data_IF_230627370918
#
_entry.id   IF_230627370918
#
_cell.length_a   1.000
_cell.length_b   1.000
_cell.length_c   1.000
_cell.angle_alpha   90.00
_cell.angle_beta   90.00
_cell.angle_gamma   90.00
#
_symmetry.space_group_name_H-M   'P 1'
#
loop_
_entity.id
_entity.type
_entity.pdbx_description
1 polymer ?
#
# COMPACT_ATOMS: atom_id res chain seq x y z
N UNK A 1 37.50 -38.68 -31.18
CA UNK A 1 38.62 -38.08 -31.42
C UNK A 1 39.68 -38.78 -32.20
N UNK A 2 40.19 -38.36 -33.28
CA UNK A 2 41.08 -39.15 -33.94
C UNK A 2 42.24 -39.56 -33.32
N UNK A 3 42.38 -40.69 -33.68
CA UNK A 3 43.40 -41.65 -32.98
C UNK A 3 44.80 -41.44 -33.53
N UNK A 4 44.93 -40.46 -34.75
CA UNK A 4 46.25 -40.71 -35.68
C UNK A 4 47.22 -39.90 -35.41
N UNK A 5 47.38 -38.32 -34.48
CA UNK A 5 47.94 -37.89 -34.36
C UNK A 5 49.61 -38.10 -33.31
N UNK A 6 49.07 -38.87 -32.03
CA UNK A 6 50.09 -39.12 -31.20
C UNK A 6 50.99 -40.01 -32.11
N UNK A 7 50.32 -41.09 -32.33
CA UNK A 7 51.47 -41.59 -33.30
C UNK A 7 52.11 -41.56 -34.04
N UNK A 8 51.46 -39.90 -34.95
CA UNK A 8 52.53 -39.47 -36.11
C UNK A 8 54.26 -39.04 -35.60
N UNK A 9 53.86 -38.11 -33.97
CA UNK A 9 54.51 -37.54 -33.73
C UNK A 9 55.92 -38.73 -32.91
N UNK A 10 55.28 -39.55 -32.39
CA UNK A 10 56.18 -41.08 -32.31
C UNK A 10 57.12 -41.53 -33.02
N UNK A 11 56.33 -41.88 -34.49
CA UNK A 11 56.67 -42.34 -35.31
C UNK A 11 57.70 -41.52 -35.84
N UNK A 12 57.67 -40.08 -36.18
CA UNK A 12 58.88 -39.11 -36.53
C UNK A 12 59.62 -38.70 -35.76
N UNK A 13 59.70 -38.98 -34.59
CA UNK A 13 60.69 -39.18 -33.60
C UNK A 13 61.87 -40.80 -33.47
N UNK A 14 60.86 -41.88 -33.91
CA UNK A 14 61.36 -42.81 -34.08
C UNK A 14 62.69 -42.99 -35.26
N UNK A 15 61.51 -42.31 -36.69
CA UNK A 15 62.62 -42.09 -37.28
C UNK A 15 63.16 -41.34 -37.94
N UNK A 16 63.47 -40.21 -36.78
CA UNK A 16 64.81 -39.16 -36.80
C UNK A 16 65.67 -40.29 -35.72
N UNK A 17 65.72 -41.13 -34.81
CA UNK A 17 66.47 -42.15 -34.32
C UNK A 17 67.21 -43.24 -34.78
N UNK A 18 66.37 -43.24 -36.22
CA UNK A 18 67.24 -44.12 -37.53
C UNK A 18 67.62 -43.87 -37.97
N UNK A 19 67.47 -42.15 -38.70
CA UNK A 19 68.31 -41.57 -39.74
C UNK A 19 69.82 -41.39 -39.08
N UNK A 20 69.31 -40.71 -37.55
CA UNK A 20 70.60 -40.56 -36.80
C UNK A 20 71.66 -41.40 -36.88
N UNK A 21 71.09 -42.79 -36.85
CA UNK A 21 71.89 -44.25 -36.56
C UNK A 21 72.65 -44.54 -38.03
N UNK A 22 71.99 -43.99 -38.95
CA UNK A 22 72.12 -44.08 -40.44
C UNK A 22 73.43 -43.42 -40.83
N UNK A 23 73.74 -42.87 -40.21
CA UNK A 23 74.30 -41.05 -40.84
C UNK A 23 75.49 -41.20 -39.87
N UNK A 24 75.47 -42.01 -38.43
CA UNK A 24 76.67 -42.57 -38.07
C UNK A 24 77.46 -43.79 -38.49
N UNK A 25 76.15 -44.79 -39.02
CA UNK A 25 76.99 -46.07 -39.57
C UNK A 25 77.55 -45.61 -41.39
N UNK A 26 77.21 -44.40 -42.24
CA UNK A 26 77.84 -43.45 -43.12
C UNK A 26 78.94 -43.21 -42.85
N UNK A 27 79.53 -42.34 -41.91
CA UNK A 27 80.09 -41.93 -41.76
C UNK A 27 81.55 -43.55 -41.32
N UNK A 28 81.01 -43.72 -40.50
CA UNK A 28 81.94 -44.67 -40.57
C UNK A 28 82.30 -45.59 -41.97
N UNK A 29 81.42 -45.71 -42.20
CA UNK A 29 82.15 -46.96 -43.31
C UNK A 29 82.87 -45.52 -44.55
N UNK A 30 82.22 -44.11 -44.60
CA UNK A 30 83.28 -43.28 -45.16
C UNK A 30 84.76 -43.27 -44.57
N UNK A 31 84.57 -43.02 -43.25
CA UNK A 31 86.42 -43.10 -42.57
C UNK A 31 86.86 -44.29 -42.52
N UNK A 32 86.32 -45.68 -42.84
CA UNK A 32 87.19 -46.68 -43.20
C UNK A 32 87.53 -47.04 -44.84
N UNK A 33 86.79 -47.06 -45.72
CA UNK A 33 87.59 -46.30 -47.06
C UNK A 33 88.43 -45.74 -47.56
N UNK A 34 88.37 -44.29 -46.41
CA UNK A 34 89.34 -43.25 -46.53
C UNK A 34 90.78 -43.69 -45.98
N UNK A 35 90.78 -44.58 -44.74
CA UNK A 35 91.88 -44.91 -44.74
C UNK A 35 92.29 -46.25 -45.40
N UNK A 36 91.72 -47.60 -45.86
CA UNK A 36 92.02 -48.36 -46.99
C UNK A 36 92.61 -47.57 -48.27
N UNK A 37 91.75 -46.51 -48.67
CA UNK A 37 92.51 -45.91 -49.68
C UNK A 37 93.55 -45.27 -49.46
N UNK A 38 93.98 -45.02 -48.58
CA UNK A 38 94.77 -44.40 -47.57
C UNK A 38 96.16 -44.74 -47.66
N UNK A 39 96.18 -45.87 -46.68
CA UNK A 39 96.91 -47.24 -46.81
C UNK A 39 97.30 -48.20 -48.02
N UNK A 40 96.53 -47.83 -48.93
CA UNK A 40 96.86 -48.61 -50.55
C UNK A 40 97.44 -47.65 -50.97
N UNK A 41 97.79 -46.37 -50.93
CA UNK A 41 98.39 -45.14 -51.89
C UNK A 41 99.84 -45.63 -50.98
N UNK A 42 99.78 -45.39 -49.69
CA UNK A 42 101.47 -45.19 -49.12
C UNK A 42 101.79 -47.09 -49.36
N UNK A 43 101.71 -48.13 -49.74
CA UNK A 43 101.52 -49.36 -49.67
C UNK A 43 101.83 -49.05 -51.23
N UNK A 44 101.26 -48.63 -52.07
CA UNK A 44 102.09 -48.19 -53.34
C UNK A 44 102.96 -47.15 -53.68
N UNK A 45 103.27 -46.31 -53.10
CA UNK A 45 104.29 -45.11 -52.93
C UNK A 45 105.98 -45.95 -52.04
N UNK A 46 105.56 -46.87 -51.66
CA UNK A 46 106.57 -47.75 -51.09
C UNK A 46 107.10 -49.08 -52.22
N UNK A 47 106.35 -49.32 -52.87
CA UNK A 47 106.62 -50.90 -53.88
C UNK A 47 107.01 -50.14 -55.14
N UNK A 48 106.67 -48.18 -54.95
CA UNK A 48 107.24 -47.54 -56.17
C UNK A 48 109.04 -47.30 -56.26
N UNK A 49 109.00 -47.12 -54.59
CA UNK A 49 110.69 -47.01 -54.32
C UNK A 49 111.16 -47.72 -54.56
N UNK A 50 110.81 -49.22 -54.01
CA UNK A 50 110.83 -50.74 -54.41
C UNK A 50 111.32 -51.01 -55.67
N UNK A 51 110.81 -50.65 -56.64
CA UNK A 51 110.71 -51.10 -57.74
C UNK A 51 111.99 -50.39 -58.42
N UNK A 52 112.00 -48.66 -58.26
CA UNK A 52 112.82 -47.65 -58.90
C UNK A 52 114.35 -48.20 -58.05
N UNK A 53 114.62 -48.94 -57.20
CA UNK A 53 115.54 -49.28 -56.65
C UNK A 53 116.10 -50.59 -57.50
N UNK A 54 115.19 -51.34 -57.77
CA UNK A 54 115.30 -52.80 -58.32
C UNK A 54 115.69 -52.83 -59.79
N UNK A 55 115.44 -51.35 -60.89
CA UNK A 55 115.85 -50.96 -61.61
C UNK A 55 117.27 -50.51 -61.70
N UNK A 56 117.49 -49.73 -60.82
CA UNK A 56 118.81 -49.40 -60.69
C UNK A 56 120.17 -50.44 -60.06
N UNK A 57 119.65 -51.54 -59.81
CA UNK A 57 120.66 -52.81 -59.67
C UNK A 57 121.46 -53.20 -60.90
N UNK A 58 122.46 -53.33 -60.67
CA UNK A 58 123.64 -53.74 -61.76
C UNK A 58 123.30 -55.31 -62.61
N UNK A 59 123.32 -55.45 -63.89
CA UNK A 59 122.95 -56.38 -64.51
C UNK A 59 123.31 -57.70 -64.34
N UNK A 60 123.86 -57.93 -62.97
CA UNK A 60 124.21 -59.38 -62.70
C UNK A 60 123.47 -60.26 -61.81
N UNK A 61 122.48 -60.16 -61.57
CA UNK A 61 121.35 -60.76 -60.83
C UNK A 61 120.03 -62.06 -62.01
N UNK A 62 120.33 -62.94 -61.97
CA UNK A 62 119.41 -63.45 -62.83
C UNK A 62 117.80 -63.44 -62.75
N UNK A 63 117.62 -63.04 -61.05
CA UNK A 63 116.24 -62.98 -60.98
C UNK A 63 115.59 -61.63 -60.79
N UNK A 64 116.52 -60.81 -60.93
CA UNK A 64 116.26 -59.64 -61.01
C UNK A 64 114.67 -58.60 -61.81
N UNK A 65 114.58 -59.75 -63.65
CA UNK A 65 113.49 -59.62 -64.18
C UNK A 65 111.87 -59.91 -63.50
N UNK A 66 112.29 -61.09 -62.85
CA UNK A 66 111.14 -61.61 -62.04
C UNK A 66 110.45 -60.80 -60.75
N UNK A 67 111.75 -60.13 -60.03
CA UNK A 67 111.22 -59.21 -58.91
C UNK A 67 110.39 -58.13 -59.66
N UNK A 68 110.63 -57.18 -60.86
CA UNK A 68 110.63 -56.45 -61.39
C UNK A 68 108.88 -56.56 -61.90
N UNK A 69 108.99 -57.44 -62.40
CA UNK A 69 107.58 -57.88 -62.40
C UNK A 69 106.63 -58.32 -62.03
N UNK A 70 106.68 -59.05 -60.78
CA UNK A 70 106.28 -58.94 -59.44
C UNK A 70 105.76 -57.41 -58.72
N UNK A 71 107.21 -56.84 -58.54
CA UNK A 71 106.56 -55.49 -58.06
C UNK A 71 105.75 -54.60 -58.87
N UNK A 72 106.13 -54.12 -60.24
CA UNK A 72 105.35 -53.63 -61.23
C UNK A 72 103.44 -54.27 -60.91
N UNK A 73 103.49 -55.37 -60.36
CA UNK A 73 102.07 -56.26 -60.73
C UNK A 73 101.53 -55.45 -59.22
N UNK A 74 101.72 -55.78 -58.27
CA UNK A 74 101.51 -55.13 -56.77
C UNK A 74 101.32 -53.54 -56.87
N UNK A 75 102.31 -53.08 -57.24
CA UNK A 75 102.16 -51.68 -57.97
C UNK A 75 100.75 -51.37 -58.25
N UNK A 76 100.71 -52.13 -59.58
CA UNK A 76 98.78 -51.95 -60.21
C UNK A 76 97.77 -52.22 -59.70
N UNK A 77 97.94 -53.18 -58.67
CA UNK A 77 96.99 -53.77 -57.64
C UNK A 77 96.77 -53.04 -56.71
N UNK A 78 97.96 -52.10 -56.16
CA UNK A 78 97.76 -51.49 -54.61
C UNK A 78 97.02 -49.69 -55.37
N UNK A 79 97.21 -49.61 -56.58
CA UNK A 79 96.97 -48.28 -57.38
C UNK A 79 94.90 -48.36 -57.50
N UNK A 80 95.19 -49.94 -58.28
CA UNK A 80 93.48 -49.81 -58.34
C UNK A 80 92.95 -50.19 -57.01
N UNK A 81 93.44 -50.96 -56.07
CA UNK A 81 92.77 -50.47 -54.56
C UNK A 81 92.47 -49.53 -53.98
N UNK A 82 93.56 -48.51 -54.30
CA UNK A 82 93.50 -47.19 -53.72
C UNK A 82 92.54 -46.29 -54.37
N UNK A 83 91.89 -46.87 -55.71
CA UNK A 83 91.12 -46.17 -57.07
C UNK A 83 89.82 -46.61 -56.01
N UNK A 84 89.59 -47.70 -56.16
CA UNK A 84 88.50 -48.47 -55.48
C UNK A 84 87.90 -47.95 -54.21
N UNK A 85 88.80 -47.49 -53.34
CA UNK A 85 88.94 -47.20 -51.74
C UNK A 85 88.19 -45.58 -52.03
N UNK A 86 88.95 -44.76 -52.80
CA UNK A 86 88.40 -43.27 -53.42
C UNK A 86 87.13 -43.69 -53.40
N UNK A 87 86.82 -44.22 -54.74
CA UNK A 87 85.27 -44.47 -55.07
C UNK A 87 84.22 -44.68 -54.26
N UNK A 88 84.48 -45.86 -53.15
CA UNK A 88 83.63 -45.94 -51.91
C UNK A 88 83.37 -45.11 -50.61
N UNK A 89 84.71 -44.42 -50.52
CA UNK A 89 84.88 -42.74 -49.80
C UNK A 89 83.75 -41.53 -50.92
N UNK A 90 83.75 -41.76 -51.65
CA UNK A 90 82.74 -40.80 -52.32
C UNK A 90 81.29 -41.58 -52.60
N UNK A 91 80.75 -42.68 -53.04
CA UNK A 91 79.70 -43.73 -52.34
C UNK A 91 79.46 -42.75 -51.23
N UNK A 92 80.19 -43.36 -49.88
CA UNK A 92 79.78 -42.80 -48.57
C UNK A 92 79.65 -41.81 -48.29
N UNK A 93 80.17 -40.94 -48.89
CA UNK A 93 80.04 -39.55 -48.63
C UNK A 93 78.47 -38.84 -49.02
N UNK A 94 78.32 -39.27 -50.26
CA UNK A 94 77.11 -39.22 -50.93
C UNK A 94 75.65 -39.71 -50.19
N UNK A 95 75.71 -40.76 -49.14
CA UNK A 95 75.08 -41.46 -48.22
C UNK A 95 74.80 -40.47 -47.10
N UNK A 96 76.36 -39.73 -46.52
CA UNK A 96 76.35 -38.97 -45.51
C UNK A 96 75.55 -37.91 -45.92
N UNK A 97 75.75 -36.79 -47.08
CA UNK A 97 75.00 -36.00 -47.23
C UNK A 97 73.69 -35.93 -47.47
N UNK A 98 72.76 -37.17 -48.00
CA UNK A 98 71.78 -37.88 -48.07
C UNK A 98 71.31 -37.80 -46.84
N UNK A 99 71.86 -38.66 -45.52
CA UNK A 99 71.28 -38.98 -44.46
C UNK A 99 70.70 -37.56 -43.69
N UNK A 100 72.00 -36.86 -43.43
CA UNK A 100 72.01 -35.44 -43.32
C UNK A 100 70.78 -34.63 -43.60
N UNK A 101 70.64 -34.19 -44.97
CA UNK A 101 69.61 -33.53 -45.23
C UNK A 101 68.09 -34.02 -45.01
N UNK A 102 67.63 -35.68 -45.06
CA UNK A 102 66.76 -36.45 -44.60
C UNK A 102 66.77 -36.26 -42.66
N UNK A 103 67.25 -36.08 -42.15
CA UNK A 103 67.53 -35.92 -40.63
C UNK A 103 67.35 -34.55 -40.43
N UNK A 104 67.34 -33.63 -41.75
CA UNK A 104 67.20 -32.28 -41.25
C UNK A 104 65.71 -31.99 -41.46
N UNK A 105 64.84 -32.46 -43.09
CA UNK A 105 63.64 -32.88 -42.89
C UNK A 105 62.99 -33.09 -41.26
N UNK A 106 62.89 -34.59 -41.19
CA UNK A 106 62.27 -34.63 -39.98
C UNK A 106 62.37 -34.22 -38.91
N UNK A 107 63.49 -33.34 -38.70
CA UNK A 107 63.81 -32.36 -37.25
C UNK A 107 62.55 -31.16 -37.72
N UNK A 108 62.40 -30.90 -38.89
CA UNK A 108 61.33 -29.62 -39.17
C UNK A 108 59.80 -30.26 -39.09
N UNK A 109 59.79 -31.52 -39.75
CA UNK A 109 58.65 -32.00 -39.41
C UNK A 109 58.03 -32.36 -38.34
N UNK A 110 58.99 -32.66 -37.42
CA UNK A 110 58.64 -33.03 -35.84
C UNK A 110 58.53 -31.40 -35.02
N UNK A 111 59.56 -31.28 -35.65
CA UNK A 111 58.67 -29.30 -35.15
C UNK A 111 57.73 -28.46 -35.55
N UNK A 112 57.47 -28.47 -36.27
CA UNK A 112 55.83 -28.39 -36.97
C UNK A 112 54.87 -29.22 -36.84
N UNK A 113 54.76 -30.44 -36.07
CA UNK A 113 54.12 -30.98 -35.73
C UNK A 113 53.77 -30.15 -34.08
N UNK A 114 54.83 -30.21 -33.46
CA UNK A 114 54.93 -29.70 -31.95
C UNK A 114 54.47 -28.73 -31.66
N UNK A 115 54.81 -27.55 -32.90
CA UNK A 115 54.17 -26.55 -32.77
C UNK A 115 52.58 -26.05 -33.26
N UNK A 116 51.68 -27.32 -33.69
CA UNK A 116 50.61 -27.40 -34.31
C UNK A 116 49.75 -28.17 -33.28
N UNK A 117 50.30 -29.14 -32.47
CA UNK A 117 49.79 -29.64 -31.67
C UNK A 117 49.67 -28.80 -30.01
N UNK A 118 50.69 -27.23 -29.81
CA UNK A 118 50.41 -26.65 -29.07
C UNK A 118 49.82 -25.65 -29.04
N UNK A 119 49.41 -25.47 -30.78
CA UNK A 119 48.49 -24.51 -30.98
C UNK A 119 46.76 -24.70 -30.66
N UNK A 120 46.82 -25.84 -31.08
CA UNK A 120 45.63 -26.72 -30.87
C UNK A 120 45.26 -26.92 -29.66
N UNK A 121 46.02 -27.11 -28.69
CA UNK A 121 45.85 -27.29 -27.22
C UNK A 121 45.63 -25.66 -26.62
N UNK A 122 46.25 -25.27 -27.04
CA UNK A 122 46.17 -23.29 -26.62
C UNK A 122 44.15 -22.94 -27.10
N UNK A 123 44.35 -23.25 -28.20
CA UNK A 123 42.90 -22.69 -28.91
C UNK A 123 42.00 -23.67 -28.26
N UNK A 124 42.09 -24.69 -28.19
CA UNK A 124 41.03 -26.00 -27.01
C UNK A 124 40.76 -25.09 -25.60
N UNK A 125 41.87 -24.96 -25.07
CA UNK A 125 41.58 -24.49 -23.62
C UNK A 125 41.36 -23.00 -23.36
N UNK A 126 41.83 -22.17 -24.20
CA UNK A 126 40.53 -21.22 -24.50
C UNK A 126 39.19 -21.31 -25.01
N UNK A 127 38.69 -22.04 -25.77
CA UNK A 127 37.24 -22.09 -26.03
C UNK A 127 36.69 -22.54 -24.78
N UNK A 128 37.40 -23.79 -23.97
CA UNK A 128 36.81 -24.46 -22.86
C UNK A 128 36.52 -23.17 -22.46
N UNK A 129 37.97 -21.89 -21.74
CA UNK A 129 37.61 -20.76 -20.87
C UNK A 129 36.13 -20.28 -21.09
N UNK A 130 36.39 -19.55 -22.36
CA UNK A 130 35.59 -18.96 -22.70
C UNK A 130 33.72 -19.55 -22.49
N UNK A 131 33.88 -20.95 -22.79
CA UNK A 131 32.40 -21.60 -22.66
C UNK A 131 32.37 -21.36 -20.83
N UNK A 132 32.76 -21.91 -20.21
CA UNK A 132 32.95 -21.87 -18.79
C UNK A 132 32.74 -20.40 -18.27
N UNK A 133 32.98 -19.56 -18.92
CA UNK A 133 32.96 -18.04 -18.62
C UNK A 133 31.32 -17.39 -19.07
N UNK A 134 31.13 -17.99 -20.31
CA UNK A 134 29.41 -17.72 -21.05
C UNK A 134 28.37 -18.44 -20.11
N UNK A 135 28.94 -19.48 -19.60
CA UNK A 135 28.05 -20.54 -18.78
C UNK A 135 27.96 -19.92 -17.15
N UNK A 136 28.63 -19.01 -16.59
CA UNK A 136 28.62 -18.60 -15.24
C UNK A 136 28.17 -17.47 -15.44
N UNK A 137 28.55 -16.60 -16.49
CA UNK A 137 27.08 -14.96 -17.06
C UNK A 137 26.14 -15.51 -17.05
N UNK A 138 25.83 -16.05 -18.01
CA UNK A 138 24.45 -17.13 -17.92
C UNK A 138 23.61 -17.31 -16.55
N UNK A 139 24.68 -18.12 -15.52
CA UNK A 139 24.22 -18.36 -14.43
C UNK A 139 23.73 -17.36 -13.58
N UNK A 140 24.51 -16.24 -13.88
CA UNK A 140 24.38 -15.17 -12.95
C UNK A 140 23.14 -14.44 -13.76
N UNK A 141 22.59 -14.17 -14.72
CA UNK A 141 21.36 -13.70 -15.34
C UNK A 141 20.19 -14.63 -14.91
N UNK A 142 20.42 -15.89 -14.84
CA UNK A 142 19.22 -16.55 -14.72
C UNK A 142 19.14 -16.32 -12.49
N UNK A 143 19.74 -16.07 -12.49
CA UNK A 143 20.20 -15.89 -11.11
C UNK A 143 19.48 -14.31 -10.89
N UNK A 144 19.23 -13.59 -11.13
CA UNK A 144 19.07 -11.80 -11.10
C UNK A 144 17.96 -12.11 -11.48
N UNK A 145 17.31 -12.61 -12.87
CA UNK A 145 16.18 -12.80 -12.96
C UNK A 145 15.50 -13.71 -12.23
N UNK A 146 15.46 -14.70 -11.73
CA UNK A 146 14.68 -15.66 -10.22
C UNK A 146 14.77 -14.07 -9.10
N UNK A 147 15.47 -13.49 -8.69
CA UNK A 147 15.50 -12.51 -7.71
C UNK A 147 14.23 -11.44 -8.20
N UNK A 148 14.38 -10.59 -9.61
CA UNK A 148 13.93 -9.64 -10.05
C UNK A 148 12.50 -10.72 -9.74
N UNK A 149 12.13 -11.42 -10.52
CA UNK A 149 10.66 -12.31 -10.18
C UNK A 149 9.95 -12.94 -9.27
N UNK A 150 11.07 -12.93 -7.91
CA UNK A 150 10.36 -12.89 -6.91
C UNK A 150 9.76 -11.68 -6.02
N UNK A 151 10.50 -10.69 -6.12
CA UNK A 151 10.45 -9.31 -5.95
C UNK A 151 9.01 -8.51 -6.93
N UNK A 152 8.66 -9.11 -8.30
CA UNK A 152 7.91 -8.42 -8.48
C UNK A 152 6.76 -9.51 -7.82
N UNK A 153 6.74 -10.67 -7.45
CA UNK A 153 5.34 -11.45 -7.07
C UNK A 153 4.97 -10.73 -5.74
N UNK A 154 6.35 -10.61 -4.86
CA UNK A 154 6.06 -9.52 -3.45
C UNK A 154 5.30 -8.56 -3.85
N UNK A 155 5.88 -7.79 -4.83
CA UNK A 155 5.15 -6.08 -5.40
C UNK A 155 3.53 -6.31 -5.36
N UNK A 156 3.77 -7.67 -6.48
CA UNK A 156 1.83 -8.34 -6.55
C UNK A 156 1.00 -8.41 -5.55
N UNK A 157 1.54 -9.23 -4.18
CA UNK A 157 1.04 -9.81 -3.51
C UNK A 157 0.94 -8.41 -2.47
N UNK A 158 1.18 -7.79 -1.89
CA UNK A 158 1.39 -6.19 -1.26
C UNK A 158 0.74 -5.52 -2.42
N UNK A 159 0.09 -5.24 -3.25
CA UNK A 159 -0.64 -4.41 -4.37
C UNK A 159 -1.89 -5.20 -3.89
N UNK A 160 -2.26 -6.64 -3.91
CA UNK A 160 -3.53 -7.48 -3.58
C UNK A 160 -3.68 -7.39 -2.32
N UNK A 161 -3.12 -7.10 -1.24
CA UNK A 161 -3.44 -7.22 -0.23
C UNK A 161 -4.05 -5.45 0.15
N UNK A 162 -3.05 -4.23 -0.32
CA UNK A 162 -3.84 -3.02 -0.60
C UNK A 162 -5.49 -3.00 -0.92
N UNK A 163 -5.11 -3.60 -2.10
CA UNK A 163 -6.64 -3.26 -2.60
C UNK A 163 -7.97 -3.94 -2.18
N UNK A 164 -7.36 -5.42 -1.35
CA UNK A 164 -8.27 -5.76 -0.15
C UNK A 164 -8.88 -5.22 0.88
N UNK A 165 -7.62 -4.84 1.03
CA UNK A 165 -7.65 -3.47 2.23
C UNK A 165 -8.97 -2.27 1.96
N UNK A 166 -8.24 -1.54 0.76
CA UNK A 166 -9.58 -0.68 0.14
C UNK A 166 -10.62 -1.10 -0.05
N UNK A 167 -10.74 -2.30 -0.36
CA UNK A 167 -12.27 -2.82 -0.53
C UNK A 167 -13.35 -2.80 0.72
N UNK A 168 -12.01 -3.82 1.62
CA UNK A 168 -12.67 -3.91 2.87
C UNK A 168 -13.65 -2.60 3.64
N UNK A 169 -12.29 -1.18 3.25
CA UNK A 169 -12.55 -0.17 3.77
C UNK A 169 -13.68 0.33 3.33
N UNK A 170 -13.46 0.77 1.72
CA UNK A 170 -15.18 1.01 1.19
C UNK A 170 -16.31 0.43 1.71
N UNK A 171 -16.12 -0.90 2.25
CA UNK A 171 -17.18 -1.52 2.67
C UNK A 171 -17.90 -1.17 4.02
N UNK A 172 -16.81 -0.88 4.50
CA UNK A 172 -17.10 -0.40 6.13
C UNK A 172 -17.43 1.02 5.81
N UNK A 173 -17.11 2.10 5.02
CA UNK A 173 -17.78 3.02 4.83
C UNK A 173 -19.01 3.29 3.94
N UNK A 174 -19.34 1.99 3.49
CA UNK A 174 -20.77 2.34 2.86
C UNK A 174 -21.98 1.25 4.12
N UNK A 175 -21.40 0.82 4.83
CA UNK A 175 -22.36 0.27 6.20
C UNK A 175 -22.55 1.64 7.22
N UNK A 176 -21.28 2.13 7.04
CA UNK A 176 -21.40 3.25 7.75
C UNK A 176 -22.25 4.75 7.49
N UNK A 177 -22.17 4.60 5.84
CA UNK A 177 -23.43 5.70 5.03
C UNK A 177 -24.97 5.14 5.15
N UNK A 178 -24.58 4.33 5.26
CA UNK A 178 -26.25 3.36 5.36
C UNK A 178 -26.74 3.73 6.91
N UNK A 179 -25.68 3.26 8.08
CA UNK A 179 -26.38 3.70 9.14
C UNK A 179 -26.70 5.07 9.81
N UNK A 180 -25.74 6.13 8.96
CA UNK A 180 -26.62 7.53 9.07
C UNK A 180 -27.28 8.20 8.35
N UNK A 181 -27.79 7.26 7.42
CA UNK A 181 -29.06 7.58 6.17
C UNK A 181 -30.11 7.21 7.29
N UNK A 182 -29.97 6.37 7.72
CA UNK A 182 -31.18 5.61 8.81
C UNK A 182 -31.74 6.56 9.78
N UNK A 183 -30.64 6.87 10.98
CA UNK A 183 -30.28 8.09 11.87
C UNK A 183 -30.89 9.62 11.07
N UNK A 184 -30.34 9.80 10.08
CA UNK A 184 -30.97 11.21 9.39
C UNK A 184 -32.76 10.85 9.02
N UNK A 185 -33.32 9.89 8.90
CA UNK A 185 -34.51 9.35 8.60
C UNK A 185 -35.22 9.46 9.53
N UNK A 186 -34.92 8.80 10.75
CA UNK A 186 -35.27 8.72 12.56
C UNK A 186 -35.62 10.07 12.55
N UNK A 187 -34.94 11.13 12.41
CA UNK A 187 -34.63 12.30 13.21
C UNK A 187 -35.71 13.06 12.31
N UNK A 188 -35.80 12.90 10.77
CA UNK A 188 -37.04 13.62 10.35
C UNK A 188 -37.94 13.23 10.32
N UNK A 189 -38.30 12.02 10.79
CA UNK A 189 -39.15 11.42 11.65
C UNK A 189 -39.90 12.71 12.80
N UNK A 190 -38.57 11.76 13.80
CA UNK A 190 -39.13 12.87 14.71
C UNK A 190 -39.41 14.10 14.53
N UNK A 191 -38.72 15.12 14.26
CA UNK A 191 -38.87 16.29 13.50
C UNK A 191 -40.33 16.41 12.54
N UNK A 192 -41.25 15.54 12.45
CA UNK A 192 -42.24 15.75 11.54
C UNK A 192 -43.42 15.59 12.96
N UNK A 193 -43.29 14.60 14.16
CA UNK A 193 -43.85 14.28 15.09
C UNK A 193 -43.98 15.86 15.88
N UNK A 194 -42.92 16.39 15.94
CA UNK A 194 -42.23 17.56 16.94
C UNK A 194 -43.06 18.87 16.16
N UNK A 195 -43.10 19.16 15.05
CA UNK A 195 -44.08 19.95 14.30
C UNK A 195 -45.25 19.71 14.20
N UNK A 196 -45.99 18.52 14.15
CA UNK A 196 -47.59 18.18 14.00
C UNK A 196 -47.86 18.93 16.06
N UNK A 197 -46.73 18.44 16.76
CA UNK A 197 -47.58 18.62 18.48
C UNK A 197 -47.27 20.18 18.70
N UNK A 198 -46.33 20.60 18.03
CA UNK A 198 -46.43 22.04 18.07
C UNK A 198 -47.80 22.80 17.32
N UNK A 199 -47.89 22.60 15.89
CA UNK A 199 -49.01 23.01 15.31
C UNK A 199 -50.53 22.63 16.47
N UNK A 200 -50.37 21.32 17.11
CA UNK A 200 -51.97 21.20 17.78
C UNK A 200 -51.63 21.88 18.76
N UNK A 201 -50.96 22.62 19.59
CA UNK A 201 -50.37 23.16 20.72
C UNK A 201 -50.89 24.44 20.30
N UNK A 202 -50.77 24.89 19.21
CA UNK A 202 -51.05 26.26 18.78
C UNK A 202 -52.37 26.67 18.76
N UNK A 203 -53.07 25.25 18.04
CA UNK A 203 -54.45 25.45 17.96
C UNK A 203 -55.18 25.18 19.57
N UNK A 204 -54.67 24.58 20.17
CA UNK A 204 -55.42 24.42 21.70
C UNK A 204 -55.27 26.05 22.38
N UNK A 205 -54.05 26.29 21.87
CA UNK A 205 -53.34 27.62 22.48
C UNK A 205 -54.45 28.84 21.94
N UNK A 206 -55.12 28.69 20.53
CA UNK A 206 -55.92 29.92 19.63
C UNK A 206 -57.09 29.58 20.37
N UNK A 207 -57.39 28.07 20.52
CA UNK A 207 -59.32 27.87 21.27
C UNK A 207 -59.22 28.60 22.21
N UNK A 208 -57.89 28.07 23.10
CA UNK A 208 -57.75 28.73 24.82
C UNK A 208 -57.87 30.19 24.64
N UNK A 209 -57.31 30.94 24.06
CA UNK A 209 -57.33 32.54 23.69
C UNK A 209 -59.01 33.05 22.97
N UNK A 210 -59.77 32.39 22.27
CA UNK A 210 -60.64 32.59 22.18
C UNK A 210 -62.07 32.40 23.34
N UNK A 211 -61.63 31.43 23.94
CA UNK A 211 -62.06 31.10 24.72
C UNK A 211 -62.21 31.82 26.26
N UNK A 212 -61.08 32.62 26.64
CA UNK A 212 -60.92 33.77 27.31
C UNK A 212 -61.49 34.62 27.00
N UNK A 213 -61.59 35.28 25.47
CA UNK A 213 -61.92 36.19 25.34
C UNK A 213 -63.48 36.50 25.13
N UNK A 214 -64.30 34.69 24.84
CA UNK A 214 -65.40 35.11 25.42
C UNK A 214 -65.83 34.93 27.08
N UNK A 215 -65.71 34.67 27.65
CA UNK A 215 -65.28 35.25 29.26
C UNK A 215 -65.31 36.41 29.60
N UNK A 216 -64.23 37.15 29.41
CA UNK A 216 -63.93 38.30 29.50
C UNK A 216 -64.75 39.04 28.79
N UNK A 217 -66.12 39.08 27.39
CA UNK A 217 -66.48 39.80 26.96
C UNK A 217 -68.07 40.02 27.69
N UNK A 218 -68.35 37.81 28.48
CA UNK A 218 -69.35 37.93 29.15
C UNK A 218 -69.21 38.49 30.74
N UNK A 219 -68.13 38.66 31.25
CA UNK A 219 -67.92 39.15 32.38
C UNK A 219 -68.19 40.69 32.12
N UNK A 220 -67.67 41.39 31.26
CA UNK A 220 -67.72 42.79 31.00
C UNK A 220 -69.51 43.11 30.57
N UNK A 221 -70.10 41.66 30.17
CA UNK A 221 -71.32 42.39 29.89
C UNK A 221 -72.47 42.13 31.83
N UNK A 222 -71.81 41.46 32.28
CA UNK A 222 -72.27 40.79 33.56
C UNK A 222 -72.01 42.08 34.66
N UNK A 223 -70.63 42.72 34.29
CA UNK A 223 -70.71 43.99 34.99
C UNK A 223 -71.39 44.76 34.82
N UNK A 224 -72.01 45.53 32.90
CA UNK A 224 -72.93 46.17 32.84
C UNK A 224 -74.05 45.75 33.52
N UNK A 225 -74.70 44.52 33.60
CA UNK A 225 -76.05 44.33 33.88
C UNK A 225 -75.84 44.79 35.56
N UNK A 226 -74.60 44.57 36.39
CA UNK A 226 -74.44 44.55 37.55
C UNK A 226 -74.47 46.26 37.78
N UNK A 227 -73.88 47.25 36.96
CA UNK A 227 -74.29 48.56 37.42
C UNK A 227 -75.15 48.88 37.09
N UNK A 228 -75.92 48.06 36.02
CA UNK A 228 -77.28 48.92 35.65
C UNK A 228 -78.23 48.63 36.86
N UNK A 229 -78.11 47.35 37.19
CA UNK A 229 -79.06 47.04 38.80
C UNK A 229 -78.76 47.77 40.22
N UNK A 230 -77.78 48.38 39.84
CA UNK A 230 -76.89 48.96 41.07
C UNK A 230 -77.83 50.55 41.32
N UNK A 231 -77.26 50.74 39.77
CA UNK A 231 -78.06 52.26 39.73
C UNK A 231 -79.74 52.29 39.78
N UNK A 232 -80.26 50.94 39.34
CA UNK A 232 -81.84 50.76 39.32
C UNK A 232 -82.25 50.98 41.38
N UNK A 233 -81.37 50.09 41.99
CA UNK A 233 -81.23 49.84 43.47
C UNK A 233 -81.36 51.26 43.80
N UNK A 234 -80.59 51.96 43.48
CA UNK A 234 -80.41 53.50 44.13
C UNK A 234 -81.57 54.09 43.76
N UNK A 235 -82.04 53.94 42.85
CA UNK A 235 -83.49 54.68 42.44
C UNK A 235 -84.56 54.92 43.04
N UNK A 236 -84.64 53.05 43.20
CA UNK A 236 -85.88 52.38 44.20
C UNK A 236 -85.56 52.94 45.42
N UNK A 237 -84.51 52.97 46.29
CA UNK A 237 -83.92 53.65 47.26
C UNK A 237 -84.17 55.24 47.74
N UNK A 238 -83.92 55.59 46.92
CA UNK A 238 -84.02 57.18 46.33
C UNK A 238 -85.60 57.50 46.79
N UNK A 239 -86.61 56.62 45.94
CA UNK A 239 -87.92 56.77 45.78
C UNK A 239 -88.96 55.96 47.22
N UNK A 240 -88.33 55.16 48.00
CA UNK A 240 -88.80 54.26 49.32
C UNK A 240 -88.38 55.65 50.02
N UNK A 241 -87.12 56.38 50.31
CA UNK A 241 -86.87 57.10 51.32
C UNK A 241 -87.88 58.61 50.61
N UNK A 242 -88.30 59.45 49.47
CA UNK A 242 -88.91 60.30 49.76
C UNK A 242 -90.54 59.41 49.50
N UNK A 243 -90.52 58.17 49.99
CA UNK A 243 -92.00 57.58 50.00
C UNK A 243 -91.83 57.96 51.61
N UNK A 244 -91.17 57.62 52.41
CA UNK A 244 -91.09 57.89 54.13
C UNK A 244 -91.05 59.10 54.44
N UNK A 245 -90.60 60.05 53.94
CA UNK A 245 -90.58 61.37 54.32
C UNK A 245 -91.73 61.49 53.87
N UNK A 246 -92.92 61.82 52.90
CA UNK A 246 -93.93 61.90 52.50
C UNK A 246 -94.73 61.33 53.31
N UNK A 247 -94.71 59.98 53.74
CA UNK A 247 -95.30 59.25 54.84
C UNK A 247 -95.28 59.96 56.34
N UNK A 248 -94.51 60.40 56.54
CA UNK A 248 -93.97 60.93 57.62
C UNK A 248 -94.75 62.53 58.02
N UNK A 249 -94.53 63.00 57.12
CA UNK A 249 -95.45 64.41 56.52
C UNK A 249 -96.98 64.26 56.93
N UNK A 250 -97.64 63.03 56.54
CA UNK A 250 -99.00 62.85 56.39
C UNK A 250 -99.77 62.44 57.87
N UNK A 251 -98.60 61.67 57.92
CA UNK A 251 -98.79 61.15 59.53
C UNK A 251 -98.76 61.97 60.59
N UNK A 252 -97.81 63.21 60.49
CA UNK A 252 -97.68 64.60 61.26
C UNK A 252 -99.17 65.47 61.40
N UNK A 253 -99.24 65.19 59.91
CA UNK A 253 -100.27 66.13 59.46
C UNK A 253 -101.38 65.83 60.39
N UNK A 254 -101.93 64.43 59.94
CA UNK A 254 -102.85 63.61 60.46
C UNK A 254 -103.14 63.72 62.49
N UNK A 255 -101.99 63.76 62.61
CA UNK A 255 -101.54 63.55 64.25
C UNK A 255 -101.95 64.73 64.88
N UNK A 256 -101.76 66.21 64.39
CA UNK A 256 -101.93 67.42 64.71
C UNK A 256 -103.65 67.72 64.31
N UNK A 257 -104.16 67.28 63.31
CA UNK A 257 -105.47 66.97 63.01
C UNK A 257 -106.50 66.88 63.89
N UNK A 258 -106.15 65.21 64.35
CA UNK A 258 -106.46 64.50 65.48
C UNK A 258 -106.46 65.42 66.75
N UNK A 259 -105.27 65.42 67.49
CA UNK A 259 -105.07 66.43 68.45
C UNK A 259 -105.73 67.41 68.74
N UNK A 260 -106.11 68.44 67.19
CA UNK A 260 -106.54 69.58 67.34
C UNK A 260 -108.31 69.68 67.59
N UNK A 261 -108.62 68.56 66.91
CA UNK A 261 -110.03 67.76 67.41
C UNK A 261 -110.11 67.38 68.24
N UNK A 262 -109.64 66.45 68.91
CA UNK A 262 -109.43 66.05 70.71
C UNK A 262 -109.21 67.21 71.13
N UNK A 263 -108.69 68.25 71.30
CA UNK A 263 -108.37 69.61 72.22
C UNK A 263 -109.83 70.25 72.00
N UNK A 264 -110.91 70.05 70.92
CA UNK A 264 -112.11 70.89 70.39
C UNK A 264 -113.11 70.22 71.37
N UNK A 265 -113.16 68.30 71.16
CA UNK A 265 -113.55 68.07 71.91
C UNK A 265 -114.06 67.66 73.26
N UNK A 266 -112.12 68.02 73.92
CA UNK A 266 -112.55 68.41 75.81
C UNK A 266 -112.95 70.14 75.94
N UNK A 267 -112.58 70.57 75.10
CA UNK A 267 -113.55 71.78 75.63
C UNK A 267 -114.81 71.87 75.48
N UNK A 268 -115.54 71.00 74.58
CA UNK A 268 -116.99 70.98 74.63
C UNK A 268 -117.65 69.89 75.54
N UNK A 269 -117.15 69.29 76.11
CA UNK A 269 -117.13 68.27 77.16
C UNK A 269 -116.86 69.16 78.26
N UNK A 270 -116.04 70.14 78.43
CA UNK A 270 -115.89 70.89 79.83
C UNK A 270 -117.25 71.91 80.08
N UNK A 271 -117.37 72.33 78.61
CA UNK A 271 -118.71 73.41 78.72
C UNK A 271 -120.23 72.36 78.87
N UNK A 272 -120.32 71.55 78.22
CA UNK A 272 -121.37 70.61 78.85
C UNK A 272 -121.59 69.97 80.67
N UNK A 273 -120.16 69.55 80.95
CA UNK A 273 -120.22 69.27 82.63
C UNK A 273 -120.26 70.69 83.36
N UNK A 274 -120.09 72.20 82.52
CA UNK A 274 -120.38 73.00 83.48
C UNK A 274 -122.17 73.44 83.36
N UNK A 275 -122.60 73.04 82.24
CA UNK A 275 -123.90 72.97 81.82
C UNK A 275 -124.87 71.64 82.93
N UNK A 276 -124.37 70.95 83.25
CA UNK A 276 -124.55 69.38 84.07
C UNK A 276 -124.44 70.04 85.60
N UNK A 277 -123.17 70.52 85.89
CA UNK A 277 -123.33 71.39 87.09
C UNK A 277 -124.68 72.37 87.68
N UNK A 278 -124.46 73.20 86.39
CA UNK A 278 -125.51 73.92 86.64
C UNK A 278 -127.31 73.35 86.72
N UNK A 279 -127.60 72.53 85.80
CA UNK A 279 -128.67 71.83 86.07
C UNK A 279 -128.79 71.33 87.33
N UNK A 280 -127.80 70.43 87.82
CA UNK A 280 -127.77 69.46 89.40
C UNK A 280 -128.08 70.89 90.42
N UNK A 281 -127.60 71.39 90.38
CA UNK A 281 -127.35 73.14 91.30
C UNK A 281 -129.37 73.57 90.80
N UNK A 282 -129.94 73.00 90.23
CA UNK A 282 -131.27 73.60 89.44
C UNK A 282 -132.27 72.45 90.29
N UNK A 283 -131.66 71.37 89.91
CA UNK A 283 -132.82 70.19 90.28
C UNK A 283 -132.63 70.35 92.06
N UNK A 284 -131.41 70.38 93.06
CA UNK A 284 -131.08 70.72 94.02
C UNK A 284 -132.05 71.82 94.65
N UNK A 285 -132.35 72.79 94.06
CA UNK A 285 -133.05 73.89 94.37
C UNK A 285 -134.85 73.41 94.50
N UNK A 286 -135.05 73.11 93.03
CA UNK A 286 -136.35 72.09 92.92
C UNK A 286 -136.91 70.94 94.08
N UNK A 287 -135.72 69.87 94.35
CA UNK A 287 -136.09 68.89 95.36
C UNK A 287 -135.98 69.61 97.09
N UNK A 288 -135.22 71.07 97.20
CA UNK A 288 -135.41 71.20 98.07
C UNK A 288 -136.95 72.21 98.60
N UNK A 289 -137.58 72.70 97.61
CA UNK A 289 -139.02 73.23 97.47
C UNK A 289 -139.80 71.97 97.57
N UNK A 290 -139.52 71.08 96.53
CA UNK A 290 -140.50 69.53 96.58
C UNK A 290 -140.46 68.88 98.07
N UNK A 291 -139.50 69.09 98.91
CA UNK A 291 -139.26 68.54 100.03
C UNK A 291 -140.16 69.56 101.50
N UNK A 292 -139.87 70.93 100.83
CA UNK A 292 -140.98 72.06 101.65
C UNK A 292 -142.19 71.89 101.50
N UNK A 293 -142.91 71.62 100.32
CA UNK A 293 -144.18 71.63 99.72
C UNK A 293 -144.83 70.27 100.42
N UNK A 294 -143.75 69.14 100.79
CA UNK A 294 -143.99 67.44 101.34
C UNK A 294 -144.09 68.38 103.00
N UNK A 295 -143.20 69.00 103.52
CA UNK A 295 -143.53 69.41 105.01
C UNK A 295 -144.66 69.86 105.10
N UNK A 296 -145.66 70.89 104.26
CA UNK A 296 -147.11 70.97 103.84
C UNK A 296 -148.16 70.43 104.07
N UNK A 297 -147.97 69.56 103.36
CA UNK A 297 -148.88 68.30 103.01
C UNK A 297 -149.17 66.92 103.86
N UNK A 298 -148.19 66.77 105.00
CA UNK A 298 -148.69 66.07 106.28
C UNK A 298 -149.15 66.66 107.52
N UNK A 299 -149.26 67.96 107.28
CA UNK A 299 -150.41 68.95 108.19
C UNK A 299 -151.83 68.93 108.13
#
# INVERSE_FOLDING_TARGET
GPPGKSQRASSAEEEGRRLKAKLEQAEQQQNLAREQAQGALERCGRLQVELNQALQRPSADPNAPKEIEALKKQVVEHRQAAEDGRSEAESARRRVEEAELALKQAREEVATQQRAQQHESAVFNESRAKAQQEAEASRGRLRQAQQDAADAQRGEQEARQRADEMTAARRRAEEDAAALRLELDAANEANKVTSRIAAESEKKMRGAGQQTQHLSDEISRLRGELDTKTAETQSLNNALQSARDNARMYREHAMNQSSTETQAAERRLVQSNERASQLEAQLGQANASVAYLQQQLAR
#
